data_IF_446837548515
#
_entry.id   IF_446837548515
#
_cell.length_a   1.000
_cell.length_b   1.000
_cell.length_c   1.000
_cell.angle_alpha   90.00
_cell.angle_beta   90.00
_cell.angle_gamma   90.00
#
_symmetry.space_group_name_H-M   'P 1'
#
loop_
_entity.id
_entity.type
_entity.pdbx_description
1 polymer ?
#
# COMPACT_ATOMS: atom_id res chain seq x y z
N UNK A 1 -5.14 -45.10 -16.38
CA UNK A 1 -4.12 -44.43 -15.44
C UNK A 1 -3.16 -43.72 -15.75
N UNK A 2 -3.17 -42.17 -15.92
CA UNK A 2 -2.28 -41.53 -16.07
C UNK A 2 -1.99 -40.89 -15.43
N UNK A 3 -0.60 -40.82 -14.42
CA UNK A 3 -0.34 -39.82 -13.14
C UNK A 3 0.41 -38.17 -13.81
N UNK A 4 -0.02 -37.23 -13.83
CA UNK A 4 0.32 -36.72 -13.99
C UNK A 4 2.13 -35.81 -13.09
N UNK A 5 3.24 -36.33 -13.79
CA UNK A 5 4.28 -36.54 -13.06
C UNK A 5 4.65 -34.78 -13.59
N UNK A 6 4.15 -33.49 -12.51
CA UNK A 6 4.43 -32.24 -12.87
C UNK A 6 5.33 -32.10 -11.78
N UNK A 7 6.68 -32.42 -12.50
CA UNK A 7 8.00 -31.66 -11.83
C UNK A 7 7.97 -29.96 -11.74
N UNK A 8 7.32 -29.85 -10.75
CA UNK A 8 7.08 -28.41 -10.48
C UNK A 8 8.56 -28.05 -9.78
N UNK A 9 9.31 -27.24 -10.50
CA UNK A 9 10.74 -26.91 -9.86
C UNK A 9 10.69 -26.28 -8.60
N UNK A 10 10.95 -27.29 -7.91
CA UNK A 10 10.96 -26.71 -5.96
C UNK A 10 12.06 -25.69 -5.60
N UNK A 11 11.66 -24.52 -6.00
CA UNK A 11 12.13 -23.34 -5.27
C UNK A 11 12.39 -23.35 -3.98
N UNK A 12 13.86 -23.94 -3.71
CA UNK A 12 14.54 -23.70 -2.44
C UNK A 12 14.31 -22.50 -1.89
N UNK A 13 13.09 -21.73 -0.50
CA UNK A 13 13.08 -21.05 0.29
C UNK A 13 13.68 -21.07 1.69
N UNK A 14 14.37 -20.33 1.63
CA UNK A 14 14.92 -19.54 3.06
C UNK A 14 14.43 -18.63 4.09
N UNK A 15 14.39 -18.42 5.35
CA UNK A 15 13.89 -17.25 6.24
C UNK A 15 12.84 -17.44 6.57
N UNK A 16 11.80 -15.96 6.96
CA UNK A 16 10.70 -16.16 7.91
C UNK A 16 9.66 -16.04 6.45
N UNK A 17 9.71 -16.33 5.43
CA UNK A 17 8.49 -16.50 4.67
C UNK A 17 8.63 -17.70 4.16
N UNK A 18 9.43 -18.61 4.36
CA UNK A 18 9.58 -20.34 3.61
C UNK A 18 8.39 -20.71 4.38
N UNK A 19 7.73 -21.11 5.44
CA UNK A 19 6.47 -21.84 6.03
C UNK A 19 5.34 -21.34 5.29
N UNK A 20 5.50 -20.02 4.19
CA UNK A 20 4.07 -19.76 3.40
C UNK A 20 3.85 -19.97 2.06
N UNK A 21 5.46 -21.05 1.62
CA UNK A 21 5.88 -21.11 0.24
C UNK A 21 4.76 -21.93 -0.41
N UNK A 22 4.28 -23.01 -0.04
CA UNK A 22 3.17 -23.98 -0.94
C UNK A 22 1.97 -23.19 -0.40
N UNK A 23 1.18 -22.59 0.15
CA UNK A 23 0.11 -21.93 0.34
C UNK A 23 0.31 -20.84 -0.56
N UNK A 24 1.46 -19.83 -0.69
CA UNK A 24 1.32 -18.87 -1.86
C UNK A 24 1.60 -19.44 -3.02
N UNK A 25 2.16 -20.89 -3.56
CA UNK A 25 1.96 -21.54 -4.70
C UNK A 25 0.87 -21.50 -5.02
N UNK A 26 -0.13 -22.40 -4.28
CA UNK A 26 -1.64 -22.52 -4.23
C UNK A 26 -2.16 -21.52 -4.86
N UNK A 27 -2.50 -20.27 -3.85
CA UNK A 27 -3.08 -19.32 -4.25
C UNK A 27 -2.37 -18.28 -5.68
N UNK A 28 -1.55 -18.42 -6.32
CA UNK A 28 -1.30 -18.35 -7.25
C UNK A 28 -1.75 -19.30 -8.49
N UNK A 29 -1.81 -20.57 -8.27
CA UNK A 29 -2.34 -21.28 -9.44
C UNK A 29 -4.04 -21.18 -9.40
N UNK A 30 -4.76 -20.78 -8.11
CA UNK A 30 -6.14 -20.23 -8.02
C UNK A 30 -6.48 -18.97 -8.63
N UNK A 31 -5.67 -18.36 -8.68
CA UNK A 31 -5.00 -16.94 -9.96
C UNK A 31 -5.42 -17.24 -10.74
N UNK A 32 -5.04 -18.04 -11.67
CA UNK A 32 -4.58 -18.43 -13.09
C UNK A 32 -2.93 -18.14 -13.42
N UNK A 33 -2.37 -18.43 -12.54
CA UNK A 33 -0.64 -17.96 -12.66
C UNK A 33 -0.34 -19.63 -13.56
N UNK A 34 0.69 -19.18 -14.61
CA UNK A 34 0.81 -20.45 -15.28
C UNK A 34 2.35 -20.95 -14.33
N UNK A 35 2.76 -22.26 -14.27
CA UNK A 35 3.73 -23.27 -13.64
C UNK A 35 4.76 -22.07 -13.74
N UNK A 36 5.31 -21.52 -15.12
CA UNK A 36 6.55 -20.40 -15.08
C UNK A 36 6.41 -19.45 -14.61
N UNK A 37 4.90 -18.57 -14.51
CA UNK A 37 5.37 -17.46 -13.57
C UNK A 37 5.02 -17.35 -12.30
N UNK A 38 4.16 -18.82 -11.67
CA UNK A 38 4.61 -18.93 -10.51
C UNK A 38 6.29 -19.21 -9.83
N UNK A 39 6.65 -19.96 -10.79
CA UNK A 39 8.08 -19.79 -9.86
C UNK A 39 8.89 -19.28 -10.48
N UNK A 40 8.13 -18.17 -11.05
CA UNK A 40 8.88 -16.75 -10.45
C UNK A 40 8.98 -16.08 -9.67
N UNK A 41 7.53 -16.05 -9.23
CA UNK A 41 7.18 -14.92 -7.88
C UNK A 41 7.46 -15.97 -6.87
N UNK A 42 7.87 -17.38 -6.90
CA UNK A 42 8.23 -17.65 -5.74
C UNK A 42 9.49 -17.56 -5.62
N UNK A 43 10.33 -17.26 -7.09
CA UNK A 43 11.98 -16.80 -6.31
C UNK A 43 12.07 -15.60 -6.07
N UNK A 44 11.33 -14.75 -6.77
CA UNK A 44 11.20 -13.20 -6.40
C UNK A 44 10.90 -13.68 -4.29
N UNK A 45 9.62 -13.80 -3.87
CA UNK A 45 9.41 -14.31 -2.62
C UNK A 45 10.63 -14.83 -1.91
N UNK A 46 11.31 -15.73 -2.44
CA UNK A 46 12.79 -16.13 -1.62
C UNK A 46 13.54 -15.12 -1.82
N UNK A 47 13.75 -13.94 -2.56
CA UNK A 47 14.53 -13.31 -2.14
C UNK A 47 14.08 -12.16 -1.02
N UNK A 48 12.84 -11.95 -0.96
CA UNK A 48 12.19 -11.17 -0.51
C UNK A 48 12.13 -11.72 1.26
N UNK A 49 12.32 -12.82 1.55
CA UNK A 49 12.46 -13.98 2.86
C UNK A 49 13.70 -14.00 3.04
N UNK A 50 15.14 -14.08 2.76
CA UNK A 50 16.02 -13.68 2.79
C UNK A 50 16.32 -11.89 2.89
N UNK A 51 16.12 -11.11 2.19
CA UNK A 51 15.99 -9.98 2.42
C UNK A 51 14.97 -9.34 4.07
N UNK A 52 14.58 -9.68 4.56
CA UNK A 52 13.64 -9.76 5.61
C UNK A 52 14.32 -10.39 6.99
N UNK A 53 14.79 -11.52 6.42
CA UNK A 53 15.31 -12.28 7.54
C UNK A 53 17.41 -11.08 7.41
N UNK A 54 17.64 -10.51 6.59
CA UNK A 54 19.09 -10.14 7.19
C UNK A 54 18.57 -8.86 7.28
N UNK A 55 17.49 -7.88 7.52
CA UNK A 55 17.07 -7.09 7.83
C UNK A 55 16.39 -7.58 9.58
N UNK A 56 16.66 -8.58 9.88
CA UNK A 56 16.06 -8.91 11.49
C UNK A 56 14.44 -9.13 12.07
N UNK A 57 13.47 -9.00 10.33
CA UNK A 57 12.16 -8.94 10.52
C UNK A 57 11.50 -10.48 9.77
N UNK A 58 10.60 -10.92 10.73
CA UNK A 58 10.24 -11.95 10.76
C UNK A 58 9.08 -11.72 9.57
N UNK A 59 8.47 -12.68 9.48
CA UNK A 59 7.03 -12.81 8.31
C UNK A 59 5.60 -11.70 9.02
N UNK A 60 5.98 -11.80 9.95
CA UNK A 60 4.77 -10.47 10.89
C UNK A 60 5.09 -9.08 10.33
N UNK A 61 6.17 -8.80 10.08
CA UNK A 61 6.93 -7.78 9.75
C UNK A 61 6.20 -7.17 8.24
N UNK A 62 5.77 -7.95 7.61
CA UNK A 62 6.06 -7.63 6.17
C UNK A 62 4.68 -6.84 6.20
N UNK A 63 4.84 -5.80 5.53
CA UNK A 63 3.68 -4.68 5.17
C UNK A 63 4.50 -3.81 3.92
N UNK A 64 3.12 -3.23 3.39
CA UNK A 64 3.57 -2.47 1.96
C UNK A 64 4.87 -1.71 1.64
N UNK A 65 5.25 -1.24 2.93
CA UNK A 65 6.45 -0.33 3.03
C UNK A 65 7.29 -1.36 2.80
N UNK A 66 7.71 -1.95 3.82
CA UNK A 66 8.59 -3.47 3.31
C UNK A 66 8.51 -4.26 2.21
N UNK A 67 7.39 -4.19 1.32
CA UNK A 67 7.79 -4.48 -0.32
C UNK A 67 7.86 -3.29 -1.19
N UNK A 68 8.04 -2.15 -0.81
CA UNK A 68 8.63 -1.08 -1.58
C UNK A 68 9.85 -0.78 -0.92
N UNK A 69 10.31 -0.82 0.00
CA UNK A 69 11.73 -0.97 0.56
C UNK A 69 12.57 -1.70 -0.05
N UNK A 70 11.94 -2.81 -0.29
CA UNK A 70 12.54 -4.19 -0.84
C UNK A 70 13.04 -4.21 -2.63
N UNK A 71 11.89 -3.54 -2.87
CA UNK A 71 11.84 -3.32 -4.70
C UNK A 71 12.54 -1.78 -4.48
N UNK A 72 12.78 -1.16 -4.15
CA UNK A 72 13.77 -0.22 -3.68
C UNK A 72 15.06 -0.58 -3.99
N UNK A 73 15.59 -1.51 -2.58
CA UNK A 73 16.85 -2.12 -2.63
C UNK A 73 16.82 -2.91 -3.85
N UNK A 74 16.53 -3.25 -4.89
CA UNK A 74 16.62 -4.37 -6.03
C UNK A 74 17.07 -3.61 -7.12
N UNK A 75 16.21 -2.19 -7.47
CA UNK A 75 16.50 -1.43 -7.83
C UNK A 75 17.72 -0.63 -8.27
N UNK A 76 17.99 -0.60 -7.03
CA UNK A 76 19.72 -0.16 -6.43
C UNK A 76 20.98 -1.01 -6.88
N UNK A 77 20.61 -2.09 -6.21
CA UNK A 77 21.23 -3.54 -6.60
C UNK A 77 21.24 -3.67 -8.49
N UNK A 78 20.72 -2.96 -9.33
CA UNK A 78 20.92 -3.03 -10.57
C UNK A 78 19.83 -4.70 -11.46
N UNK A 79 19.35 -4.85 -9.98
CA UNK A 79 18.08 -6.19 -10.70
C UNK A 79 16.84 -5.95 -11.41
N UNK A 80 16.79 -5.20 -12.24
CA UNK A 80 15.44 -4.83 -13.67
C UNK A 80 15.00 -5.96 -13.66
N UNK A 81 14.84 -7.27 -13.69
CA UNK A 81 14.03 -8.15 -14.07
C UNK A 81 13.58 -9.03 -12.92
N UNK A 82 12.41 -9.21 -13.31
CA UNK A 82 11.32 -9.66 -12.29
C UNK A 82 11.31 -8.92 -11.08
N UNK A 83 10.55 -8.01 -11.13
CA UNK A 83 9.92 -6.81 -9.82
C UNK A 83 8.38 -7.08 -10.13
N UNK A 84 7.81 -8.13 -9.75
CA UNK A 84 6.25 -8.15 -9.38
C UNK A 84 5.52 -7.59 -8.34
N UNK A 85 5.60 -6.41 -8.45
CA UNK A 85 4.66 -5.73 -6.95
C UNK A 85 3.09 -6.30 -6.97
N UNK A 86 2.52 -6.75 -7.80
CA UNK A 86 1.63 -7.43 -7.77
C UNK A 86 1.57 -9.15 -7.41
N UNK A 87 2.71 -9.76 -7.36
CA UNK A 87 2.97 -11.10 -6.17
C UNK A 87 3.15 -10.84 -5.35
N UNK A 88 3.87 -9.76 -4.78
CA UNK A 88 4.12 -9.90 -3.13
C UNK A 88 3.02 -8.72 -2.95
N UNK A 89 2.34 -7.98 -3.37
CA UNK A 89 0.81 -8.17 -2.35
C UNK A 89 0.02 -9.30 -2.23
N UNK A 90 0.06 -10.16 -3.23
CA UNK A 90 -0.35 -11.20 -3.45
C UNK A 90 -0.18 -12.23 -1.90
N UNK A 91 1.08 -12.08 -1.87
CA UNK A 91 1.19 -12.74 -0.89
C UNK A 91 1.29 -12.25 0.76
N UNK A 92 1.72 -11.07 0.09
CA UNK A 92 0.97 -10.23 2.03
C UNK A 92 -0.07 -10.02 2.05
N UNK A 93 -1.21 -10.52 1.26
CA UNK A 93 -2.61 -10.41 1.46
C UNK A 93 -2.85 -12.50 1.70
N UNK A 94 -2.33 -13.51 1.45
CA UNK A 94 -1.94 -14.65 2.00
C UNK A 94 -1.77 -14.51 3.77
N UNK A 95 -0.80 -13.70 3.63
CA UNK A 95 -0.20 -13.39 4.98
C UNK A 95 -1.24 -12.84 6.00
N UNK A 96 -1.91 -12.07 5.80
CA UNK A 96 -2.89 -11.40 6.35
C UNK A 96 -4.13 -12.38 6.69
N UNK A 97 -4.61 -13.09 5.20
CA UNK A 97 -5.83 -13.69 5.48
C UNK A 97 -5.24 -14.88 6.94
N UNK A 98 -3.88 -14.99 6.79
CA UNK A 98 -3.60 -16.34 8.69
C UNK A 98 -3.27 -15.29 9.66
N UNK A 99 -3.87 -13.63 9.65
CA UNK A 99 -3.53 -13.35 10.49
C UNK A 99 -1.66 -13.26 11.00
N UNK A 100 -1.08 -13.25 10.32
CA UNK A 100 0.46 -13.66 10.34
C UNK A 100 1.23 -12.15 9.89
N UNK A 101 0.73 -11.29 8.54
CA UNK A 101 1.05 -9.73 8.84
C UNK A 101 0.02 -9.29 9.15
N UNK A 102 0.32 -8.51 10.07
CA UNK A 102 -1.31 -7.12 10.58
C UNK A 102 -1.11 -6.02 9.47
N UNK A 103 -2.35 -6.09 9.18
CA UNK A 103 -2.57 -4.79 8.21
C UNK A 103 -2.21 -3.71 8.96
N UNK A 104 -1.28 -2.91 8.86
CA UNK A 104 -1.13 -1.43 9.19
C UNK A 104 -2.20 -0.55 9.68
N UNK A 105 -3.18 -0.92 10.95
CA UNK A 105 -4.44 0.10 10.96
C UNK A 105 -4.30 1.30 10.22
N UNK A 106 -5.26 1.50 9.44
CA UNK A 106 -5.18 2.70 9.03
C UNK A 106 -4.78 3.86 9.85
N UNK A 107 -4.35 4.92 10.12
CA UNK A 107 -4.17 6.05 11.00
C UNK A 107 -5.63 6.39 10.90
N UNK A 108 -6.19 6.64 12.16
CA UNK A 108 -7.26 7.37 12.46
C UNK A 108 -7.39 8.50 11.09
N UNK A 109 -8.35 8.70 10.25
CA UNK A 109 -8.18 10.10 9.67
C UNK A 109 -8.19 11.09 10.47
N UNK A 110 -7.28 12.21 10.44
CA UNK A 110 -7.15 13.08 11.03
C UNK A 110 -7.93 14.43 11.18
N UNK A 111 -8.52 14.77 12.11
CA UNK A 111 -9.55 15.66 12.17
C UNK A 111 -9.93 16.41 10.59
N UNK A 112 -8.66 16.89 10.03
CA UNK A 112 -8.74 17.66 9.02
C UNK A 112 -9.25 17.11 7.90
N UNK A 113 -8.77 15.62 7.38
CA UNK A 113 -9.52 14.61 6.86
C UNK A 113 -10.94 14.54 7.13
N UNK A 114 -11.17 14.20 8.51
CA UNK A 114 -12.77 14.03 8.74
C UNK A 114 -13.46 15.22 8.08
N UNK A 115 -12.30 16.59 7.76
CA UNK A 115 -13.56 17.90 7.62
C UNK A 115 -13.54 18.11 5.60
N UNK A 116 -12.80 17.56 5.29
CA UNK A 116 -12.63 17.38 3.89
C UNK A 116 -13.54 16.63 3.29
N UNK A 117 -13.92 14.81 3.62
CA UNK A 117 -14.50 14.08 3.10
C UNK A 117 -15.39 14.42 3.23
N UNK A 118 -16.30 15.22 4.69
CA UNK A 118 -17.21 16.04 4.96
C UNK A 118 -18.08 16.59 3.77
N UNK A 119 -17.11 17.75 3.67
CA UNK A 119 -17.21 18.67 2.67
C UNK A 119 -17.07 18.14 1.26
N UNK A 120 -16.32 17.01 1.14
CA UNK A 120 -16.57 16.42 -0.76
C UNK A 120 -17.89 15.87 -0.61
N UNK A 121 -17.85 15.37 0.43
CA UNK A 121 -19.94 14.50 0.36
C UNK A 121 -20.73 15.95 0.11
N UNK A 122 -20.61 16.69 1.05
CA UNK A 122 -21.68 18.24 1.08
C UNK A 122 -21.75 18.73 -0.91
N UNK A 123 -20.14 18.65 -1.31
CA UNK A 123 -20.37 19.42 -2.62
C UNK A 123 -20.93 18.39 -3.47
N UNK A 124 -20.83 16.83 -3.50
CA UNK A 124 -21.28 16.07 -4.22
C UNK A 124 -22.61 15.91 -3.53
N UNK A 125 -23.22 15.54 -2.95
CA UNK A 125 -24.45 15.09 -2.50
C UNK A 125 -25.38 16.67 -2.50
N UNK A 126 -25.43 17.24 -1.72
CA UNK A 126 -26.17 18.36 -1.24
C UNK A 126 -26.11 19.37 -2.48
N UNK A 127 -24.51 19.74 -2.94
CA UNK A 127 -24.81 20.83 -4.02
C UNK A 127 -25.11 20.33 -5.23
N UNK A 128 -24.68 18.94 -5.58
CA UNK A 128 -25.22 18.35 -6.93
C UNK A 128 -23.86 18.97 -7.88
N UNK A 129 -22.80 19.29 -7.07
CA UNK A 129 -21.58 19.55 -8.22
C UNK A 129 -20.51 18.12 -9.03
N UNK A 130 -20.37 18.36 -10.03
CA UNK A 130 -19.55 17.30 -10.87
C UNK A 130 -18.29 17.52 -10.02
N UNK A 131 -17.99 15.94 -10.17
CA UNK A 131 -16.45 15.33 -10.16
C UNK A 131 -15.45 16.14 -10.02
N UNK A 132 -15.02 16.98 -10.95
CA UNK A 132 -14.06 17.56 -11.82
C UNK A 132 -13.87 18.95 -10.69
N UNK A 133 -15.21 19.89 -10.70
CA UNK A 133 -15.28 20.78 -9.46
C UNK A 133 -15.27 20.61 -8.41
N UNK A 134 -15.41 19.11 -7.99
CA UNK A 134 -15.15 19.25 -6.11
C UNK A 134 -14.20 18.72 -6.03
N UNK A 135 -13.38 18.17 -7.00
CA UNK A 135 -11.47 18.07 -7.02
C UNK A 135 -10.81 19.10 -6.95
N UNK A 136 -11.55 20.61 -7.60
CA UNK A 136 -10.81 21.81 -7.33
C UNK A 136 -10.66 22.45 -6.27
N UNK A 137 -12.53 22.64 -6.01
CA UNK A 137 -12.86 22.97 -4.21
C UNK A 137 -12.03 22.09 -3.30
N UNK A 138 -11.70 20.68 -3.01
CA UNK A 138 -11.06 20.38 -2.30
C UNK A 138 -9.52 20.91 -2.34
N UNK A 139 -8.65 20.40 -3.88
CA UNK A 139 -7.73 20.85 -3.47
C UNK A 139 -7.49 22.53 -3.03
N UNK A 140 -8.11 23.45 -3.17
CA UNK A 140 -8.45 24.88 -2.55
C UNK A 140 -8.23 24.52 -0.78
N UNK A 141 -9.39 24.20 -0.46
CA UNK A 141 -9.88 23.92 0.87
C UNK A 141 -8.57 23.32 1.67
N UNK A 142 -7.98 22.29 0.81
CA UNK A 142 -6.83 21.41 1.90
C UNK A 142 -5.24 22.33 2.04
N UNK A 143 -5.38 22.98 0.74
CA UNK A 143 -4.61 24.18 1.10
C UNK A 143 -4.85 24.96 2.02
N UNK A 144 -5.97 25.53 2.19
CA UNK A 144 -6.24 26.37 3.16
C UNK A 144 -6.13 25.91 4.61
N UNK A 145 -6.65 24.41 5.02
CA UNK A 145 -6.50 23.68 6.48
C UNK A 145 -4.79 23.13 6.47
N UNK A 146 -4.04 23.29 5.73
CA UNK A 146 -2.93 23.07 5.95
C UNK A 146 -1.61 24.41 6.01
N UNK A 147 -2.27 25.57 5.76
CA UNK A 147 -1.77 26.52 6.16
C UNK A 147 -2.32 27.24 7.82
N UNK A 148 -3.13 26.16 8.06
CA UNK A 148 -3.73 26.79 9.61
C UNK A 148 -2.62 25.95 10.72
N UNK A 149 -2.85 26.77 11.81
CA UNK A 149 -1.84 25.86 13.11
C UNK A 149 -2.68 24.69 13.46
N UNK A 150 -1.99 23.80 14.38
CA UNK A 150 -2.67 22.46 14.76
C UNK A 150 -3.67 22.07 15.59
N UNK A 151 -3.90 23.67 16.19
CA UNK A 151 -5.16 23.86 17.03
C UNK A 151 -6.55 23.54 16.92
N UNK A 152 -6.98 23.53 15.79
CA UNK A 152 -8.11 23.22 15.37
C UNK A 152 -8.85 24.39 14.62
N UNK A 153 -10.04 24.11 14.30
CA UNK A 153 -11.09 25.01 13.36
C UNK A 153 -11.86 25.72 14.41
N UNK A 154 -12.51 24.60 15.58
CA UNK A 154 -13.11 26.58 16.89
C UNK A 154 -11.96 27.05 17.38
N UNK A 155 -10.84 27.24 17.18
CA UNK A 155 -10.04 28.34 17.75
C UNK A 155 -9.86 29.00 16.61
N UNK A 156 -9.86 29.28 15.69
CA UNK A 156 -9.54 30.29 14.21
C UNK A 156 -10.30 31.90 14.52
N UNK A 157 -9.42 32.59 14.95
CA UNK A 157 -10.33 34.07 14.60
C UNK A 157 -10.09 34.45 12.85
N UNK A 158 -11.36 35.05 13.44
CA UNK A 158 -11.28 35.66 11.59
C UNK A 158 -9.98 36.35 11.10
N UNK A 159 -9.58 37.00 11.47
CA UNK A 159 -7.59 37.20 11.63
C UNK A 159 -7.22 36.50 10.70
N UNK A 160 -6.72 35.10 11.49
CA UNK A 160 -6.02 34.34 10.77
C UNK A 160 -6.60 33.39 9.53
N UNK A 161 -8.04 33.83 9.49
CA UNK A 161 -8.90 33.21 8.34
C UNK A 161 -8.15 33.94 7.02
N UNK A 162 -8.72 35.37 7.34
CA UNK A 162 -8.15 36.37 6.51
C UNK A 162 -6.58 36.30 5.55
N UNK A 163 -5.94 36.20 6.89
CA UNK A 163 -4.14 35.78 6.28
C UNK A 163 -4.23 34.63 5.63
N UNK A 164 -4.76 33.50 5.83
CA UNK A 164 -4.58 32.33 5.17
C UNK A 164 -5.01 32.43 3.80
N UNK A 165 -6.61 32.91 3.71
CA UNK A 165 -7.03 33.35 2.38
C UNK A 165 -5.67 34.08 1.60
N UNK A 166 -5.39 35.20 2.07
CA UNK A 166 -4.43 35.96 1.19
C UNK A 166 -3.17 35.35 1.14
N UNK A 167 -2.87 34.36 1.80
CA UNK A 167 -1.40 33.59 1.31
C UNK A 167 -1.88 32.24 0.45
N UNK A 168 -2.94 32.36 0.24
CA UNK A 168 -4.13 31.17 -1.27
C UNK A 168 -3.46 31.98 -2.44
N UNK A 169 -4.51 33.00 -2.19
CA UNK A 169 -4.50 34.01 -3.27
C UNK A 169 -3.36 34.55 -4.26
N UNK A 170 -2.36 34.56 -3.45
CA UNK A 170 -0.73 35.04 -3.59
C UNK A 170 0.19 33.90 -4.34
N UNK A 171 -0.25 32.63 -4.49
CA UNK A 171 0.30 31.89 -4.82
C UNK A 171 -0.33 30.71 -6.17
#
# INVERSE_FOLDING_TARGET
>A
MTRPTSRVSRVLMSGPLAPFAEEYRLELVARGYTVRSAVNELRQVARLSRWLGNCGLGARGLSREQIEEFLAFQRRSGRLRSQSRPGLLCLLGVLQARGVAVEPRAPLPSARELLLSSFERYLLVERGLAAGTVAGYLAHAGRFLAGLPAGGLPEISAAEVSQAVLRVSAA
#
